data_IF_283614420747
#
_entry.id   IF_283614420747
#
_cell.length_a   1.000
_cell.length_b   1.000
_cell.length_c   1.000
_cell.angle_alpha   90.00
_cell.angle_beta   90.00
_cell.angle_gamma   90.00
#
_symmetry.space_group_name_H-M   'P 1'
#
loop_
_entity.id
_entity.type
_entity.pdbx_description
1 polymer ?
#
# COMPACT_ATOMS: atom_id res chain seq x y z
N UNK A 1 43.48 -39.16 32.37
CA UNK A 1 42.82 -38.00 32.91
C UNK A 1 42.76 -37.14 31.19
N UNK A 2 41.17 -37.50 30.87
CA UNK A 2 40.55 -36.84 29.76
C UNK A 2 40.07 -35.32 30.59
N UNK A 3 40.52 -34.05 30.20
CA UNK A 3 40.12 -33.04 30.39
C UNK A 3 38.84 -32.72 29.00
N UNK A 4 37.25 -32.84 29.90
CA UNK A 4 36.33 -32.24 29.19
C UNK A 4 36.00 -31.27 29.44
N UNK A 5 36.74 -30.45 28.17
CA UNK A 5 36.12 -28.66 28.00
C UNK A 5 34.81 -28.93 27.68
N UNK A 6 34.25 -28.14 28.77
CA UNK A 6 32.67 -27.88 28.97
C UNK A 6 32.74 -26.74 27.25
N UNK A 7 31.92 -27.07 26.60
CA UNK A 7 31.71 -26.18 25.25
C UNK A 7 30.81 -24.89 25.61
N UNK A 8 31.70 -23.77 25.88
CA UNK A 8 30.11 -22.66 26.71
C UNK A 8 28.98 -22.53 25.49
N UNK A 9 28.48 -22.49 26.01
CA UNK A 9 26.79 -22.14 25.02
C UNK A 9 27.02 -20.94 24.26
N UNK A 10 26.73 -21.27 23.20
CA UNK A 10 26.84 -19.83 22.15
C UNK A 10 25.95 -18.71 22.50
N UNK A 11 25.86 -17.33 22.58
CA UNK A 11 25.48 -16.22 22.97
C UNK A 11 24.07 -17.00 21.90
N UNK A 12 22.81 -16.70 22.40
CA UNK A 12 21.30 -16.35 21.40
C UNK A 12 21.82 -14.68 20.91
N UNK A 13 21.82 -15.06 19.65
CA UNK A 13 21.65 -13.98 19.15
C UNK A 13 20.11 -13.36 19.46
N UNK A 14 20.06 -12.25 19.54
CA UNK A 14 18.69 -11.93 20.48
C UNK A 14 18.23 -11.48 18.98
N UNK A 15 16.77 -12.11 18.59
CA UNK A 15 16.42 -11.49 16.79
C UNK A 15 15.77 -9.90 17.39
N UNK A 16 16.06 -9.39 16.29
CA UNK A 16 15.71 -8.18 16.88
C UNK A 16 14.15 -8.11 16.58
N UNK A 17 13.57 -7.07 17.92
CA UNK A 17 12.58 -6.53 18.09
C UNK A 17 11.88 -6.42 16.79
N UNK A 18 10.78 -6.89 16.17
CA UNK A 18 10.10 -6.89 15.35
C UNK A 18 8.77 -6.24 15.64
N UNK A 19 8.75 -4.54 15.41
CA UNK A 19 7.23 -3.65 15.39
C UNK A 19 6.08 -3.82 14.39
N UNK A 20 4.87 -3.70 14.58
CA UNK A 20 3.89 -3.84 13.86
C UNK A 20 3.51 -2.13 12.88
N UNK A 21 3.31 -2.17 11.87
CA UNK A 21 2.88 -1.22 11.25
C UNK A 21 1.56 -0.53 11.94
N UNK A 22 0.77 -0.99 12.79
CA UNK A 22 0.03 -0.25 13.93
C UNK A 22 0.79 0.30 14.83
N UNK A 23 2.04 0.08 15.13
CA UNK A 23 2.57 1.01 16.09
C UNK A 23 3.17 1.63 16.10
N UNK A 24 4.26 1.81 14.51
CA UNK A 24 4.65 2.75 13.82
C UNK A 24 3.95 3.86 13.33
N UNK A 25 2.57 3.67 12.78
CA UNK A 25 1.45 4.65 12.63
C UNK A 25 1.12 5.54 13.67
N UNK A 26 1.25 4.80 14.66
CA UNK A 26 0.91 5.59 15.96
C UNK A 26 1.81 6.57 16.84
N UNK A 27 2.80 6.41 16.42
CA UNK A 27 3.96 7.69 16.64
C UNK A 27 3.75 8.99 16.18
N UNK A 28 2.77 9.10 14.76
CA UNK A 28 2.11 10.48 14.41
C UNK A 28 0.98 10.64 15.15
N UNK A 29 0.49 9.47 16.08
CA UNK A 29 -1.02 10.38 15.98
C UNK A 29 -1.37 12.01 17.05
N UNK A 30 -1.93 12.45 16.71
CA UNK A 30 -1.94 14.05 17.05
C UNK A 30 -0.47 15.23 16.32
N UNK A 31 0.11 14.61 15.37
CA UNK A 31 0.89 15.62 14.67
C UNK A 31 0.79 14.98 13.32
N UNK A 32 1.30 16.17 12.64
CA UNK A 32 1.20 16.33 10.89
C UNK A 32 2.46 15.52 10.84
N UNK A 33 3.83 15.63 11.71
CA UNK A 33 4.55 14.22 11.03
C UNK A 33 5.81 14.67 12.44
N UNK A 34 6.34 13.32 12.37
CA UNK A 34 7.37 13.01 13.35
C UNK A 34 8.31 11.86 12.82
N UNK A 35 9.02 12.50 13.21
CA UNK A 35 10.84 11.97 12.58
C UNK A 35 10.76 10.57 13.85
N UNK A 36 11.25 9.52 12.77
CA UNK A 36 11.41 8.40 13.88
C UNK A 36 12.84 7.94 14.24
N UNK A 37 12.86 8.42 15.43
CA UNK A 37 14.35 8.77 16.31
C UNK A 37 14.70 7.21 16.96
N UNK A 38 14.00 6.00 16.95
CA UNK A 38 14.40 4.70 17.53
C UNK A 38 14.73 3.86 16.61
N UNK A 39 15.44 2.58 16.83
CA UNK A 39 15.37 1.56 16.20
C UNK A 39 14.28 0.57 16.09
N UNK A 40 13.66 1.23 14.83
CA UNK A 40 11.68 0.46 14.52
C UNK A 40 11.78 -0.04 13.40
N UNK A 41 11.72 -1.48 13.27
CA UNK A 41 11.42 -2.29 12.31
C UNK A 41 10.45 -3.00 11.99
N UNK A 42 9.57 -2.98 11.47
CA UNK A 42 8.57 -3.38 10.85
C UNK A 42 8.65 -4.25 9.47
N UNK A 43 7.66 -5.39 9.14
CA UNK A 43 8.16 -6.72 8.07
C UNK A 43 6.37 -6.54 8.08
N UNK A 44 6.57 -6.48 6.51
CA UNK A 44 4.99 -6.49 5.73
C UNK A 44 5.51 -7.24 4.19
N UNK A 45 4.11 -7.65 3.60
CA UNK A 45 3.88 -7.88 2.21
C UNK A 45 4.00 -6.42 1.72
N UNK A 46 4.58 -6.59 -0.05
CA UNK A 46 4.49 -5.00 -0.71
C UNK A 46 3.10 -5.61 -1.67
N UNK A 47 2.03 -4.82 -1.11
CA UNK A 47 0.56 -4.72 -1.65
C UNK A 47 0.46 -4.06 -2.67
N UNK A 48 1.25 -3.21 -3.19
CA UNK A 48 1.07 -2.05 -3.88
C UNK A 48 2.20 -1.67 -4.40
N UNK A 49 2.33 -1.15 -5.96
CA UNK A 49 3.62 -0.56 -6.31
C UNK A 49 2.91 -0.09 -7.95
N UNK A 50 4.02 0.47 -8.89
CA UNK A 50 3.74 1.03 -9.90
C UNK A 50 3.93 0.60 -10.96
N UNK A 51 3.66 -0.42 -10.74
CA UNK A 51 3.54 -1.46 -12.57
C UNK A 51 2.86 -1.09 -13.31
N UNK A 52 1.29 -0.85 -12.94
CA UNK A 52 0.66 -0.82 -13.93
C UNK A 52 0.33 0.88 -13.66
N UNK A 53 1.07 2.04 -13.26
CA UNK A 53 1.11 3.35 -13.12
C UNK A 53 0.38 4.22 -12.27
N UNK A 54 -0.27 3.04 -10.92
CA UNK A 54 -0.83 3.38 -9.71
C UNK A 54 0.48 3.36 -9.06
N UNK A 55 -0.21 4.40 -8.07
CA UNK A 55 1.31 4.07 -6.78
C UNK A 55 2.36 4.76 -7.31
N UNK A 56 2.13 6.12 -8.43
CA UNK A 56 3.51 6.56 -8.73
C UNK A 56 4.49 7.06 -7.31
N UNK A 57 5.65 7.11 -7.22
CA UNK A 57 6.68 6.86 -6.68
C UNK A 57 6.37 6.61 -5.12
N UNK A 58 5.80 5.46 -5.36
CA UNK A 58 5.16 4.89 -3.70
C UNK A 58 4.81 3.28 -3.83
N UNK A 59 5.31 2.36 -2.91
CA UNK A 59 4.74 1.25 -2.80
C UNK A 59 3.89 1.28 -1.30
N UNK A 60 3.07 0.00 -0.84
CA UNK A 60 2.55 0.14 -0.04
C UNK A 60 2.74 -1.13 0.78
N UNK A 61 2.96 -1.38 1.99
CA UNK A 61 3.73 -2.38 2.82
C UNK A 61 2.21 -2.52 3.87
N UNK A 62 2.02 -3.91 3.83
CA UNK A 62 0.91 -4.64 4.93
C UNK A 62 1.45 -5.79 5.91
N UNK A 63 1.08 -5.59 7.38
CA UNK A 63 0.66 -6.76 7.51
C UNK A 63 -0.37 -6.66 8.37
N UNK A 64 -0.03 -7.72 9.22
CA UNK A 64 -1.61 -8.16 10.13
C UNK A 64 -2.40 -7.05 10.67
N UNK A 65 -1.72 -5.81 11.19
CA UNK A 65 -2.26 -4.89 11.44
C UNK A 65 -2.23 -3.54 11.09
N UNK A 66 -2.37 -3.69 9.73
CA UNK A 66 -2.38 -3.07 8.77
C UNK A 66 -1.65 -2.35 7.80
N UNK A 67 -2.01 -1.25 6.76
CA UNK A 67 -0.43 -1.25 5.73
C UNK A 67 -0.61 0.40 5.79
N UNK A 68 0.44 0.72 5.23
CA UNK A 68 1.25 1.95 5.45
C UNK A 68 2.31 2.53 3.71
N UNK A 69 1.64 3.65 3.45
CA UNK A 69 2.20 3.99 2.23
C UNK A 69 3.60 4.44 2.67
N UNK A 70 4.94 3.82 1.72
CA UNK A 70 6.17 4.04 1.68
C UNK A 70 6.80 5.16 0.43
N UNK A 71 7.19 6.43 0.88
CA UNK A 71 7.10 7.50 -0.30
C UNK A 71 8.90 7.03 -0.89
N UNK A 72 9.07 6.70 -1.96
CA UNK A 72 10.17 6.39 -2.66
C UNK A 72 10.50 7.29 -4.01
N UNK A 73 11.48 8.10 -3.80
CA UNK A 73 11.50 8.77 -4.97
C UNK A 73 12.04 8.22 -6.54
N UNK A 74 11.21 7.18 -6.97
CA UNK A 74 11.77 6.79 -8.27
C UNK A 74 11.08 6.33 -8.76
N UNK A 75 10.88 5.74 -10.11
CA UNK A 75 9.71 4.98 -11.04
C UNK A 75 10.08 3.54 -11.38
N UNK A 76 9.53 2.97 -11.88
CA UNK A 76 9.61 1.59 -11.87
C UNK A 76 9.80 0.45 -11.03
N UNK A 77 9.01 1.17 -9.43
CA UNK A 77 9.61 0.67 -8.20
C UNK A 77 9.07 -0.64 -8.32
N UNK A 78 7.95 -1.13 -9.19
CA UNK A 78 7.74 -2.97 -9.43
C UNK A 78 8.60 -3.94 -9.65
N UNK A 79 10.12 -3.49 -10.30
CA UNK A 79 11.16 -3.80 -10.35
C UNK A 79 11.97 -4.75 -8.79
N UNK A 80 12.04 -3.46 -8.10
CA UNK A 80 12.82 -4.05 -6.73
C UNK A 80 11.67 -4.30 -5.71
N UNK A 81 10.45 -3.63 -5.83
CA UNK A 81 9.48 -4.26 -4.87
C UNK A 81 8.68 -4.90 -5.29
N UNK A 82 8.72 -6.14 -5.72
CA UNK A 82 8.10 -6.90 -6.51
C UNK A 82 6.35 -7.17 -5.47
N UNK A 83 5.02 -6.82 -6.33
CA UNK A 83 4.14 -7.59 -5.24
C UNK A 83 4.36 -8.59 -4.63
N UNK A 84 3.79 -9.32 -3.71
CA UNK A 84 3.71 -10.65 -2.94
C UNK A 84 4.83 -10.59 -2.53
N UNK A 85 6.39 -9.91 -2.65
CA UNK A 85 7.09 -10.06 -1.78
C UNK A 85 7.16 -9.36 -0.23
N UNK A 86 7.80 -9.81 0.42
CA UNK A 86 8.37 -9.12 2.08
C UNK A 86 8.97 -8.07 1.91
N UNK A 87 8.87 -7.03 2.48
CA UNK A 87 9.64 -5.93 2.58
C UNK A 87 10.00 -5.74 4.21
N UNK A 88 11.40 -5.61 4.96
CA UNK A 88 11.50 -5.40 6.15
C UNK A 88 11.92 -3.40 5.95
N UNK A 89 11.29 -2.60 6.20
CA UNK A 89 11.27 -1.62 6.41
C UNK A 89 12.11 -0.78 7.77
N UNK A 90 13.30 -0.48 8.14
CA UNK A 90 13.75 0.41 9.35
C UNK A 90 13.48 1.47 9.17
N UNK A 91 12.66 2.00 10.33
CA UNK A 91 12.45 3.29 10.28
C UNK A 91 12.87 4.78 10.34
N UNK A 92 14.32 4.02 11.22
CA UNK A 92 15.11 5.00 12.05
C UNK A 92 15.47 5.95 10.93
N UNK A 93 15.31 7.55 11.42
CA UNK A 93 16.42 8.78 10.32
C UNK A 93 14.86 8.46 9.39
N UNK A 94 13.71 7.78 9.64
CA UNK A 94 12.36 8.59 8.52
C UNK A 94 11.48 9.23 9.08
N UNK A 95 10.50 9.98 8.04
CA UNK A 95 10.06 10.80 8.93
C UNK A 95 8.18 10.25 8.76
N UNK A 96 7.27 9.81 9.52
CA UNK A 96 6.16 10.05 9.30
C UNK A 96 5.43 10.97 8.80
N UNK A 97 4.27 10.88 8.14
CA UNK A 97 3.16 12.63 7.94
C UNK A 97 2.21 11.77 7.68
N UNK A 98 0.99 12.58 8.45
CA UNK A 98 -0.46 12.69 8.28
C UNK A 98 -0.61 13.90 7.44
N UNK A 99 -1.60 13.35 5.90
CA UNK A 99 -2.00 13.91 5.34
C UNK A 99 -3.42 13.24 4.55
N UNK A 100 -4.28 14.30 4.45
CA UNK A 100 -5.52 13.90 4.05
C UNK A 100 -6.38 12.86 4.90
N UNK A 101 -6.09 12.05 6.40
CA UNK A 101 -6.52 11.28 6.96
C UNK A 101 -5.61 10.19 7.05
N UNK A 102 -4.74 9.80 6.48
CA UNK A 102 -3.87 8.72 6.41
C UNK A 102 -2.11 9.11 7.10
N UNK A 103 -1.30 8.02 7.21
CA UNK A 103 -0.17 7.99 7.65
C UNK A 103 0.56 7.47 6.85
N UNK A 104 1.47 8.40 5.99
CA UNK A 104 2.43 7.45 5.53
C UNK A 104 4.25 7.64 5.93
N UNK A 105 5.18 7.49 5.33
CA UNK A 105 6.12 7.63 5.63
C UNK A 105 7.60 7.57 4.61
N UNK A 106 8.46 8.26 4.98
CA UNK A 106 9.42 8.64 4.27
C UNK A 106 10.30 9.30 4.55
N UNK A 107 11.34 10.24 3.16
CA UNK A 107 12.54 11.00 4.27
C UNK A 107 12.82 12.59 4.61
N UNK A 108 11.51 12.80 4.60
CA UNK A 108 10.91 14.08 4.71
C UNK A 108 9.14 14.42 4.72
N UNK A 109 9.08 15.39 5.11
CA UNK A 109 7.77 15.92 5.16
C UNK A 109 7.71 17.48 4.08
N UNK A 110 6.56 17.00 2.73
CA UNK A 110 6.75 17.43 2.28
C UNK A 110 5.06 18.72 1.74
N UNK A 111 4.53 19.21 1.21
CA UNK A 111 3.31 19.72 1.31
C UNK A 111 2.33 18.21 1.41
N UNK A 112 2.18 17.29 0.23
CA UNK A 112 1.88 16.55 0.49
C UNK A 112 2.00 14.74 0.83
N UNK A 113 2.15 15.11 2.02
CA UNK A 113 2.78 14.11 2.80
C UNK A 113 4.15 13.83 2.54
N UNK A 114 4.36 12.37 2.83
CA UNK A 114 5.85 12.19 2.86
C UNK A 114 6.24 12.57 1.64
N UNK A 115 7.79 12.87 1.85
CA UNK A 115 8.53 13.16 0.78
C UNK A 115 9.49 12.00 0.87
N UNK A 116 9.49 11.61 -0.76
CA UNK A 116 10.66 10.19 -1.56
C UNK A 116 11.87 9.84 -1.09
N UNK A 117 12.08 8.55 -0.69
CA UNK A 117 13.31 8.20 -0.21
C UNK A 117 13.62 7.87 -1.30
N UNK A 118 15.22 8.74 -1.59
CA UNK A 118 16.40 8.66 -2.77
C UNK A 118 16.07 7.09 -3.27
N UNK A 119 16.37 7.24 -4.21
CA UNK A 119 16.58 5.48 -5.04
C UNK A 119 17.95 5.39 -4.51
N UNK A 120 18.84 6.02 -4.41
CA UNK A 120 20.05 5.32 -4.08
C UNK A 120 20.17 5.39 -2.59
N UNK A 121 19.12 5.56 -1.76
CA UNK A 121 18.97 5.29 -0.44
C UNK A 121 17.93 4.19 0.13
N UNK A 122 17.55 4.07 -0.65
CA UNK A 122 16.29 2.81 -0.60
C UNK A 122 16.75 1.66 -0.02
N UNK A 123 17.90 1.44 -0.05
CA UNK A 123 18.71 0.36 0.23
C UNK A 123 19.22 -0.25 1.68
N UNK A 124 19.07 1.53 2.16
CA UNK A 124 19.01 1.78 3.56
C UNK A 124 17.74 1.39 4.34
N UNK A 125 16.88 1.56 4.25
CA UNK A 125 15.72 1.46 4.65
C UNK A 125 14.82 0.23 4.25
N UNK A 126 14.84 -0.01 2.79
CA UNK A 126 14.11 -1.05 2.65
C UNK A 126 15.05 -2.21 2.47
N UNK A 127 14.43 -3.44 2.68
CA UNK A 127 15.28 -4.67 2.46
C UNK A 127 14.33 -5.79 1.94
N UNK A 128 14.50 -6.14 1.09
CA UNK A 128 13.41 -6.99 0.00
C UNK A 128 13.54 -8.47 -0.02
N UNK A 129 13.19 -9.73 0.35
CA UNK A 129 12.93 -11.01 -0.12
C UNK A 129 11.78 -11.65 -0.72
N UNK A 130 11.75 -12.86 -1.31
CA UNK A 130 10.75 -13.71 -1.79
C UNK A 130 9.90 -14.38 -0.26
N UNK A 131 8.90 -14.59 -0.42
CA UNK A 131 7.54 -14.52 1.00
C UNK A 131 8.07 -15.73 1.00
N UNK A 132 9.09 -17.00 1.01
CA UNK A 132 8.54 -18.17 1.16
C UNK A 132 7.66 -18.96 1.11
N UNK A 133 7.46 -19.55 1.82
CA UNK A 133 5.96 -20.16 2.39
C UNK A 133 4.63 -19.55 2.82
N UNK A 134 4.71 -17.59 3.61
CA UNK A 134 3.75 -17.64 3.52
C UNK A 134 3.27 -16.57 2.54
N UNK A 135 1.96 -16.63 2.21
CA UNK A 135 1.37 -15.48 0.88
C UNK A 135 0.38 -14.63 1.97
N UNK A 136 0.69 -13.41 0.84
CA UNK A 136 -0.48 -11.74 1.24
C UNK A 136 -1.82 -12.37 1.03
N UNK A 137 -2.82 -13.10 1.59
CA UNK A 137 -4.19 -12.63 1.47
C UNK A 137 -4.94 -11.44 1.47
N UNK A 138 -6.09 -10.79 0.77
CA UNK A 138 -6.69 -9.57 0.73
C UNK A 138 -7.66 -9.78 1.68
N UNK A 139 -8.16 -9.53 2.69
CA UNK A 139 -9.26 -9.85 3.05
C UNK A 139 -10.40 -9.35 2.79
N UNK A 140 -11.53 -10.14 2.86
CA UNK A 140 -13.16 -10.14 2.15
C UNK A 140 -13.41 -8.96 2.94
N UNK A 141 -14.12 -7.51 2.64
CA UNK A 141 -14.76 -7.00 3.49
C UNK A 141 -15.97 -6.37 2.21
N UNK A 142 -17.27 -5.65 3.11
CA UNK A 142 -18.19 -5.21 2.48
C UNK A 142 -17.87 -3.95 2.16
N UNK A 143 -18.51 -2.89 1.44
CA UNK A 143 -18.57 -1.79 1.02
C UNK A 143 -18.65 -0.97 2.47
N UNK A 144 -19.47 -1.03 3.00
CA UNK A 144 -20.07 -0.31 4.43
C UNK A 144 -19.04 -0.73 5.54
N UNK A 145 -18.09 -1.93 5.50
CA UNK A 145 -17.18 -2.28 6.75
C UNK A 145 -15.67 -1.46 6.37
N UNK A 146 -15.73 -0.43 5.28
CA UNK A 146 -14.61 0.36 4.70
C UNK A 146 -14.35 1.59 5.90
N UNK A 147 -12.78 1.81 6.71
CA UNK A 147 -13.29 2.65 7.39
C UNK A 147 -11.35 2.47 7.56
N UNK A 148 -11.32 3.34 9.03
CA UNK A 148 -9.55 4.18 9.10
C UNK A 148 -8.77 3.04 9.13
N UNK A 149 -9.47 2.10 9.87
CA UNK A 149 -8.23 0.63 10.17
C UNK A 149 -8.17 0.17 8.98
N UNK A 150 -8.56 0.15 7.94
CA UNK A 150 -8.38 -0.44 6.85
C UNK A 150 -7.19 0.53 5.24
N UNK A 151 -7.25 1.86 5.86
CA UNK A 151 -6.67 2.46 4.80
C UNK A 151 -5.00 2.28 4.87
N UNK A 152 -4.71 2.07 3.53
CA UNK A 152 -3.61 1.35 3.37
C UNK A 152 -3.40 -0.09 3.33
N UNK A 153 -4.45 -0.93 3.33
CA UNK A 153 -4.57 -2.28 3.14
C UNK A 153 -5.10 -2.79 2.18
N UNK A 154 -4.85 -3.83 2.00
CA UNK A 154 -5.40 -4.47 -0.01
C UNK A 154 -6.84 -5.66 0.59
N UNK A 155 -7.56 -4.82 -0.02
CA UNK A 155 -9.26 -5.66 0.39
C UNK A 155 -9.84 -6.37 -0.83
N UNK A 156 -10.69 -7.32 -0.95
CA UNK A 156 -11.51 -7.99 -1.80
C UNK A 156 -13.06 -7.64 -1.54
N UNK A 157 -13.85 -6.95 -2.53
CA UNK A 157 -15.19 -6.38 -2.32
C UNK A 157 -15.57 -7.57 -3.20
N UNK A 158 -16.86 -8.16 -2.94
CA UNK A 158 -17.34 -8.98 -3.90
C UNK A 158 -18.95 -8.90 -4.16
N UNK A 159 -19.21 -8.99 -5.28
CA UNK A 159 -20.76 -8.75 -5.81
C UNK A 159 -21.20 -7.47 -6.41
N UNK A 160 -19.68 -6.69 -6.84
CA UNK A 160 -20.12 -5.49 -6.96
C UNK A 160 -19.82 -5.44 -8.64
N UNK A 161 -20.81 -3.77 -9.10
CA UNK A 161 -20.56 -3.54 -10.23
C UNK A 161 -20.33 -2.29 -10.72
N UNK A 162 -19.66 -1.93 -11.56
CA UNK A 162 -18.94 -0.53 -12.12
C UNK A 162 -21.02 0.45 -12.10
N UNK A 163 -20.87 1.04 -11.95
CA UNK A 163 -22.00 2.17 -11.96
C UNK A 163 -22.11 2.58 -13.72
N UNK A 164 -20.77 3.46 -13.78
CA UNK A 164 -20.71 3.56 -15.50
C UNK A 164 -20.79 2.86 -16.34
N UNK A 165 -21.74 2.08 -16.38
CA UNK A 165 -21.64 0.90 -17.49
C UNK A 165 -21.07 1.34 -19.19
N UNK A 166 -20.20 0.48 -19.95
CA UNK A 166 -19.72 1.03 -21.11
C UNK A 166 -18.38 2.19 -20.88
N UNK A 167 -18.48 2.78 -19.52
CA UNK A 167 -17.11 3.97 -19.59
C UNK A 167 -15.59 3.10 -19.62
N UNK A 168 -15.02 3.79 -20.03
CA UNK A 168 -13.51 3.65 -19.69
C UNK A 168 -12.73 3.66 -18.50
N UNK A 169 -11.88 3.25 -17.64
CA UNK A 169 -11.08 3.51 -16.05
C UNK A 169 -10.97 5.17 -16.21
N UNK A 170 -10.58 5.48 -17.16
CA UNK A 170 -10.17 6.93 -17.25
C UNK A 170 -11.09 7.68 -18.24
N UNK A 171 -11.16 8.74 -17.47
CA UNK A 171 -12.11 10.29 -18.82
C UNK A 171 -10.87 10.52 -19.27
N UNK A 172 -10.73 10.99 -20.58
CA UNK A 172 -10.07 11.33 -21.83
C UNK A 172 -10.20 12.97 -21.90
N UNK A 173 -9.50 14.27 -21.45
CA UNK A 173 -9.81 15.56 -21.68
C UNK A 173 -9.57 15.63 -23.10
N UNK A 174 -10.88 16.33 -23.47
CA UNK A 174 -11.26 16.34 -24.68
C UNK A 174 -10.09 17.27 -25.64
N UNK A 175 -9.78 18.31 -25.10
CA UNK A 175 -8.29 19.43 -25.53
C UNK A 175 -7.13 18.86 -25.71
N UNK A 176 -6.64 18.33 -24.60
CA UNK A 176 -5.34 17.63 -24.80
C UNK A 176 -5.15 16.03 -24.91
N UNK A 177 -6.14 15.31 -25.32
CA UNK A 177 -6.17 13.96 -25.72
C UNK A 177 -5.77 12.94 -24.63
N UNK A 178 -5.42 13.43 -23.40
CA UNK A 178 -4.93 12.59 -22.18
C UNK A 178 -5.35 12.32 -21.52
N UNK A 179 -5.49 11.12 -20.96
CA UNK A 179 -6.49 10.45 -19.67
C UNK A 179 -6.01 11.29 -18.27
N UNK A 180 -6.88 11.04 -17.22
CA UNK A 180 -6.86 12.23 -16.50
C UNK A 180 -7.70 11.13 -15.20
N UNK A 181 -7.05 11.40 -14.18
CA UNK A 181 -7.03 11.15 -12.99
C UNK A 181 -8.89 11.04 -12.93
N UNK A 182 -9.80 10.05 -12.67
CA UNK A 182 -10.78 9.50 -13.00
C UNK A 182 -11.21 8.72 -11.84
N UNK A 183 -12.40 9.18 -11.13
CA UNK A 183 -13.00 8.17 -10.07
C UNK A 183 -14.44 7.86 -10.85
N UNK A 184 -14.51 6.37 -10.95
CA UNK A 184 -15.51 5.77 -11.03
C UNK A 184 -15.99 5.55 -9.51
N UNK A 185 -17.55 4.41 -9.49
CA UNK A 185 -18.57 4.17 -8.54
C UNK A 185 -18.57 2.85 -8.76
N UNK A 186 -18.42 2.29 -7.64
CA UNK A 186 -18.82 0.52 -7.80
C UNK A 186 -20.12 0.79 -6.55
N UNK A 187 -21.20 -0.82 -6.84
CA UNK A 187 -21.82 -0.47 -6.12
C UNK A 187 -22.37 -1.68 -6.02
N UNK A 188 -22.41 -2.61 -4.69
CA UNK A 188 -22.65 -3.41 -3.96
C UNK A 188 -24.50 -4.51 -4.18
N UNK A 189 -25.24 -5.30 -3.58
CA UNK A 189 -26.20 -5.42 -3.82
C UNK A 189 -26.95 -5.09 -2.81
N UNK A 190 -26.77 -4.41 -1.82
CA UNK A 190 -27.43 -3.56 -1.10
C UNK A 190 -27.30 -1.98 -1.24
N UNK A 191 -26.98 -1.51 -2.00
CA UNK A 191 -26.95 -0.38 -2.72
C UNK A 191 -25.71 0.57 -1.97
N UNK A 192 -24.92 0.21 -1.62
CA UNK A 192 -23.72 0.50 -0.91
C UNK A 192 -23.20 0.95 -1.73
N UNK A 193 -21.67 2.48 -2.09
CA UNK A 193 -21.46 2.80 -3.20
C UNK A 193 -19.90 2.97 -2.67
N UNK A 194 -18.62 2.76 -3.66
CA UNK A 194 -17.25 3.29 -2.92
C UNK A 194 -16.96 3.69 -4.46
N UNK A 195 -16.31 4.90 -4.33
CA UNK A 195 -15.11 5.22 -5.74
C UNK A 195 -13.89 4.22 -5.78
N UNK A 196 -13.78 4.15 -6.73
CA UNK A 196 -13.05 3.19 -7.27
C UNK A 196 -11.80 4.49 -8.44
N UNK A 197 -11.38 4.92 -7.77
CA UNK A 197 -9.86 6.03 -7.63
C UNK A 197 -8.69 5.26 -8.84
N UNK A 198 -8.48 5.87 -10.08
CA UNK A 198 -7.40 5.48 -10.97
C UNK A 198 -6.91 7.08 -11.35
N UNK A 199 -5.57 7.00 -11.63
CA UNK A 199 -4.68 7.82 -12.11
C UNK A 199 -4.31 7.52 -13.54
N UNK A 200 -4.48 8.52 -14.36
CA UNK A 200 -4.49 8.71 -15.87
C UNK A 200 -3.76 8.70 -16.41
N UNK A 201 -2.59 8.12 -15.57
CA UNK A 201 -1.04 7.59 -15.69
C UNK A 201 -1.42 5.87 -16.11
N UNK A 202 -2.28 5.12 -15.49
CA UNK A 202 -2.61 3.78 -15.72
C UNK A 202 -2.69 2.98 -16.89
N UNK A 203 -1.37 1.89 -16.79
CA UNK A 203 -1.72 1.68 -17.89
C UNK A 203 -2.65 1.22 -19.00
N UNK A 204 -3.75 0.68 -18.33
CA UNK A 204 -5.15 0.55 -18.43
C UNK A 204 -6.42 1.04 -18.62
N UNK A 205 -6.20 3.15 -18.56
CA UNK A 205 -6.42 3.79 -18.44
C UNK A 205 -8.02 4.20 -19.49
N UNK A 206 -7.21 3.88 -20.79
CA UNK A 206 -8.35 3.43 -21.31
C UNK A 206 -9.01 2.42 -22.10
N UNK A 207 -8.89 1.35 -21.53
CA UNK A 207 -9.76 0.17 -21.50
C UNK A 207 -10.62 0.12 -21.16
N UNK A 208 -11.91 -0.68 -21.23
CA UNK A 208 -13.36 -0.42 -20.68
C UNK A 208 -13.27 -0.93 -19.42
N UNK A 209 -14.13 -0.42 -18.55
CA UNK A 209 -14.46 -0.88 -17.16
C UNK A 209 -15.18 -2.34 -17.19
N UNK A 210 -14.74 -3.32 -16.61
CA UNK A 210 -15.74 -4.88 -16.80
C UNK A 210 -17.13 -4.54 -16.48
N UNK A 211 -17.99 -5.38 -17.57
CA UNK A 211 -19.31 -5.37 -17.21
C UNK A 211 -19.89 -6.73 -15.70
N UNK A 212 -21.03 -6.47 -15.25
CA UNK A 212 -21.66 -7.49 -14.96
C UNK A 212 -21.48 -7.51 -13.36
N UNK A 213 -21.62 -8.06 -12.87
CA UNK A 213 -20.93 -8.46 -11.16
C UNK A 213 -19.69 -9.47 -10.89
N UNK A 214 -18.69 -9.20 -10.45
CA UNK A 214 -17.83 -9.85 -10.01
C UNK A 214 -16.91 -9.24 -8.62
N UNK A 215 -15.69 -9.60 -8.49
CA UNK A 215 -14.99 -9.07 -6.96
C UNK A 215 -14.01 -8.34 -7.41
N UNK A 216 -13.43 -6.99 -6.70
CA UNK A 216 -12.40 -6.02 -7.12
C UNK A 216 -11.79 -6.37 -5.82
N UNK A 217 -10.36 -6.00 -6.26
CA UNK A 217 -9.35 -6.14 -5.28
C UNK A 217 -8.62 -4.77 -5.36
N UNK A 218 -8.19 -4.27 -4.30
CA UNK A 218 -7.79 -2.84 -4.41
C UNK A 218 -6.85 -2.38 -2.87
N UNK A 219 -6.36 -1.37 -2.29
CA UNK A 219 -5.55 -1.00 -1.67
C UNK A 219 -6.94 0.06 -1.01
N UNK A 220 -7.21 0.19 0.24
CA UNK A 220 -8.24 1.63 0.68
C UNK A 220 -7.33 2.60 0.81
N UNK A 221 -7.57 3.71 0.10
CA UNK A 221 -7.00 5.01 0.20
C UNK A 221 -8.16 5.84 1.44
N UNK A 222 -8.04 7.11 1.68
CA UNK A 222 -8.70 7.90 2.06
C UNK A 222 -7.59 9.47 2.04
N UNK A 223 -8.96 10.10 1.57
CA UNK A 223 -8.67 11.52 1.62
C UNK A 223 -9.88 12.17 2.65
N UNK A 224 -9.57 13.04 3.17
CA UNK A 224 -10.06 13.85 4.03
C UNK A 224 -11.63 13.51 4.67
N UNK A 225 -11.21 12.16 4.90
CA UNK A 225 -12.69 11.35 5.35
C UNK A 225 -13.25 10.72 4.19
N UNK A 226 -12.79 10.79 3.02
CA UNK A 226 -13.45 9.81 1.87
C UNK A 226 -12.68 9.01 1.39
N UNK A 227 -13.20 7.54 1.43
CA UNK A 227 -12.93 6.35 1.29
C UNK A 227 -13.01 6.05 -0.03
N UNK A 228 -11.65 5.69 -0.81
CA UNK A 228 -11.87 5.11 -2.19
C UNK A 228 -11.15 3.68 -1.95
N UNK A 229 -11.11 2.84 -3.40
CA UNK A 229 -10.44 1.78 -3.25
C UNK A 229 -9.42 2.29 -4.51
N UNK A 230 -7.86 1.65 -4.48
CA UNK A 230 -7.09 1.96 -5.85
C UNK A 230 -6.95 0.65 -5.99
N UNK A 231 -6.73 0.17 -7.38
CA UNK A 231 -6.80 -1.07 -8.22
C UNK A 231 -5.63 -1.15 -8.08
N UNK A 232 -4.53 -2.34 -7.88
CA UNK A 232 -3.70 -3.29 -7.57
C UNK A 232 -3.55 -3.91 -8.75
N UNK A 233 -2.43 -4.42 -9.22
CA UNK A 233 -2.27 -5.37 -10.09
C UNK A 233 -3.41 -5.90 -11.20
N UNK A 234 -4.54 -5.21 -11.53
CA UNK A 234 -5.72 -5.01 -12.23
C UNK A 234 -5.98 -6.89 -11.77
N UNK A 235 -6.09 -7.08 -10.64
CA UNK A 235 -6.75 -8.27 -10.03
C UNK A 235 -8.32 -8.45 -9.76
N UNK A 236 -9.10 -8.62 -10.78
CA UNK A 236 -10.27 -8.37 -10.92
C UNK A 236 -11.18 -9.78 -11.42
N UNK A 237 -12.36 -10.44 -10.86
CA UNK A 237 -12.74 -11.15 -11.63
C UNK A 237 -14.54 -11.32 -11.61
N UNK A 238 -14.66 -10.51 -12.75
CA UNK A 238 -15.53 -10.37 -13.16
C UNK A 238 -16.05 -10.94 -14.64
N UNK A 239 -17.42 -11.44 -15.37
CA UNK A 239 -17.63 -12.92 -15.83
C UNK A 239 -16.88 -12.17 -17.23
#
# INVERSE_FOLDING_TARGET
AGCDRATEPRPREEQPVRHTIAYLKSLCDGAESRLVTREITVRGFITANDRYGEFYKSIVLEDETGGITVAVDQTGTAAEFPFGYVATLHGAGLRLCAYGGKVGIGIGAGEQGAEGIPAEETGRYLTVEPPGEERHTARTVTIDGIGPGLVDTRVRIDGVRFVESGATWCDTDPETGRTVTTERTIVDEQGNTLAVRTLGSCSYAKEPLPEGRGSLYGVVDCFSGKYSLRVTNRDLLFP
#
